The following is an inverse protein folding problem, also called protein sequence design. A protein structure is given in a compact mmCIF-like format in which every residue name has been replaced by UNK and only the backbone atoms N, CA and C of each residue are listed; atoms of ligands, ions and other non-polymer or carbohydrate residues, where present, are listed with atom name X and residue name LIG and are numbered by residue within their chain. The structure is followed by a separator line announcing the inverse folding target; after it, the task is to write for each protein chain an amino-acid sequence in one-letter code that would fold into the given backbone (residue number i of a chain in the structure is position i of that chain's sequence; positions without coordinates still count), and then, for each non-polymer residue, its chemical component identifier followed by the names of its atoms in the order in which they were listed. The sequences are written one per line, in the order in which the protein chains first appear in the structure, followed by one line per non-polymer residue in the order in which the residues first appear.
data_IF_957063418784
#
_entry.id   IF_957063418784
#
_cell.length_a   1.000
_cell.length_b   1.000
_cell.length_c   1.000
_cell.angle_alpha   90.00
_cell.angle_beta   90.00
_cell.angle_gamma   90.00
#
_symmetry.space_group_name_H-M   'P 1'
#
loop_
_entity.id
_entity.type
_entity.pdbx_description
1 polymer ?
#
# COMPACT_ATOMS: atom_id res chain seq x y z
N UNK A 1 -13.59 21.56 -25.73
CA UNK A 1 -12.94 22.16 -24.58
C UNK A 1 -12.08 20.96 -24.32
N UNK A 2 -11.58 20.26 -25.58
CA UNK A 2 -10.40 19.35 -25.74
C UNK A 2 -9.59 20.19 -26.68
N UNK A 3 -9.85 20.92 -27.54
CA UNK A 3 -9.06 21.50 -28.23
C UNK A 3 -8.31 22.81 -28.00
N UNK A 4 -8.82 23.14 -27.35
CA UNK A 4 -8.35 24.32 -26.52
C UNK A 4 -6.79 23.96 -25.80
N UNK A 5 -7.24 22.44 -24.62
CA UNK A 5 -6.19 22.32 -24.12
C UNK A 5 -4.85 21.77 -25.20
N UNK A 6 -5.22 21.32 -25.84
CA UNK A 6 -4.44 20.40 -26.98
C UNK A 6 -3.09 21.92 -27.55
N UNK A 7 -4.15 23.22 -27.95
CA UNK A 7 -3.35 24.50 -28.28
C UNK A 7 -2.83 25.19 -27.39
N UNK A 8 -2.74 25.13 -26.04
CA UNK A 8 -2.25 25.98 -24.94
C UNK A 8 -1.01 24.72 -24.90
N UNK A 9 -0.73 23.35 -24.71
CA UNK A 9 -0.01 22.20 -24.72
C UNK A 9 1.20 22.96 -25.82
N UNK A 10 0.54 22.61 -27.20
CA UNK A 10 1.51 23.65 -28.31
C UNK A 10 2.05 24.66 -27.99
N UNK A 11 1.86 25.60 -27.61
CA UNK A 11 1.95 26.83 -27.27
C UNK A 11 3.27 27.06 -26.51
N UNK A 12 3.26 25.73 -24.69
CA UNK A 12 4.16 25.74 -24.11
C UNK A 12 5.13 25.16 -24.39
N UNK A 13 5.17 24.09 -25.77
CA UNK A 13 6.75 23.54 -26.48
C UNK A 13 7.65 24.66 -27.00
N UNK A 14 6.78 25.34 -27.66
CA UNK A 14 7.23 26.05 -28.95
C UNK A 14 7.93 27.19 -28.01
N UNK A 15 7.68 27.62 -27.19
CA UNK A 15 7.94 28.72 -25.84
C UNK A 15 9.38 28.02 -25.65
N UNK A 16 9.27 26.44 -24.88
CA UNK A 16 10.09 26.17 -24.02
C UNK A 16 11.73 25.73 -25.29
N UNK A 17 11.13 25.54 -26.38
CA UNK A 17 11.97 24.95 -27.64
C UNK A 17 12.99 26.23 -27.52
N UNK A 18 12.33 27.92 -28.12
CA UNK A 18 12.45 28.19 -28.21
C UNK A 18 13.60 29.66 -27.18
N UNK A 19 13.16 28.93 -25.70
CA UNK A 19 13.91 29.39 -24.49
C UNK A 19 15.44 28.60 -24.69
N UNK A 20 14.95 27.40 -24.98
CA UNK A 20 16.33 26.45 -25.40
C UNK A 20 17.21 27.15 -26.40
N UNK A 21 16.52 27.19 -27.54
CA UNK A 21 17.91 27.72 -28.32
C UNK A 21 18.08 28.73 -28.04
N UNK A 22 17.92 30.13 -27.28
CA UNK A 22 18.35 31.12 -26.68
C UNK A 22 19.21 31.07 -25.45
N UNK A 23 19.14 30.06 -24.90
CA UNK A 23 20.21 29.59 -23.72
C UNK A 23 21.44 28.75 -24.60
N UNK A 24 21.31 28.02 -25.62
CA UNK A 24 22.36 27.75 -26.34
C UNK A 24 23.13 28.58 -26.76
N UNK A 25 22.52 30.14 -27.86
CA UNK A 25 23.13 30.75 -28.25
C UNK A 25 23.96 31.23 -27.21
N UNK A 26 23.20 31.76 -26.09
CA UNK A 26 24.18 32.51 -25.25
C UNK A 26 25.06 31.65 -24.66
N UNK A 27 25.38 30.09 -24.31
CA UNK A 27 26.70 29.31 -24.16
C UNK A 27 27.09 29.86 -25.07
N UNK A 28 26.68 29.66 -26.39
CA UNK A 28 28.14 29.49 -27.83
C UNK A 28 28.59 31.41 -27.85
N UNK A 29 28.18 31.85 -27.17
CA UNK A 29 28.55 33.56 -27.29
C UNK A 29 30.14 33.61 -26.81
N UNK A 30 30.59 34.38 -27.40
CA UNK A 30 32.46 34.64 -27.70
C UNK A 30 32.66 35.16 -26.60
N UNK A 31 31.92 36.05 -26.20
CA UNK A 31 32.44 37.26 -24.84
C UNK A 31 31.63 36.82 -23.22
N UNK A 32 30.56 35.65 -23.60
CA UNK A 32 30.39 34.67 -22.50
C UNK A 32 31.06 33.66 -22.38
N UNK A 33 31.57 32.83 -23.30
CA UNK A 33 32.69 31.97 -23.20
C UNK A 33 34.02 32.43 -22.46
N UNK A 34 34.67 33.61 -22.93
CA UNK A 34 35.94 34.35 -22.52
C UNK A 34 35.67 34.52 -21.23
N UNK A 35 34.29 35.40 -20.75
CA UNK A 35 33.92 35.26 -19.09
C UNK A 35 33.90 34.02 -18.48
N UNK A 36 33.67 33.29 -19.14
CA UNK A 36 33.05 32.11 -18.29
C UNK A 36 34.78 31.11 -18.30
N UNK A 37 35.86 31.16 -19.52
CA UNK A 37 37.28 30.82 -19.08
C UNK A 37 37.92 31.67 -18.12
N UNK A 38 38.29 33.12 -17.99
CA UNK A 38 38.58 33.96 -17.44
C UNK A 38 38.48 33.90 -16.02
N UNK A 39 37.26 33.48 -15.13
CA UNK A 39 36.98 33.48 -13.75
C UNK A 39 36.86 32.28 -13.30
N UNK A 40 38.22 31.53 -13.91
CA UNK A 40 37.92 29.53 -13.41
C UNK A 40 36.91 28.88 -13.29
N UNK A 41 35.74 29.46 -13.53
CA UNK A 41 35.05 28.37 -13.58
C UNK A 41 34.75 27.10 -14.11
N UNK A 42 35.48 26.95 -14.94
CA UNK A 42 35.75 25.62 -15.39
C UNK A 42 36.12 24.30 -14.60
N UNK A 43 37.24 24.91 -13.60
CA UNK A 43 37.82 24.43 -12.31
C UNK A 43 36.90 24.09 -11.20
N UNK A 44 36.12 25.18 -10.80
CA UNK A 44 34.79 24.35 -9.96
C UNK A 44 33.92 23.52 -10.57
N UNK A 45 33.61 23.55 -12.75
CA UNK A 45 33.17 22.51 -12.86
C UNK A 45 33.62 21.11 -12.84
N UNK A 46 34.48 21.22 -12.91
CA UNK A 46 35.36 19.79 -12.97
C UNK A 46 35.38 18.90 -11.14
N UNK A 47 34.77 20.10 -10.73
CA UNK A 47 35.00 19.52 -8.86
C UNK A 47 33.48 18.97 -8.93
N UNK A 48 32.61 19.77 -9.45
CA UNK A 48 31.08 20.00 -9.27
C UNK A 48 30.10 18.64 -10.23
N UNK A 49 30.55 18.49 -10.94
CA UNK A 49 30.05 17.27 -12.04
C UNK A 49 30.29 15.96 -11.48
N UNK A 50 31.66 15.50 -11.23
CA UNK A 50 31.85 14.05 -10.33
C UNK A 50 30.99 14.39 -8.92
N UNK A 51 30.75 15.19 -8.64
CA UNK A 51 29.80 15.02 -7.11
C UNK A 51 28.59 15.25 -7.17
N UNK A 52 28.33 15.65 -8.46
CA UNK A 52 26.32 15.87 -8.94
C UNK A 52 26.27 14.88 -9.73
N UNK A 53 27.07 13.76 -10.40
CA UNK A 53 27.11 12.41 -11.05
C UNK A 53 27.23 11.27 -9.92
N UNK A 54 27.98 11.31 -8.93
CA UNK A 54 28.32 10.71 -7.88
C UNK A 54 26.48 10.55 -6.91
N UNK A 55 26.10 12.10 -6.51
CA UNK A 55 25.05 11.80 -6.23
C UNK A 55 24.04 11.17 -6.89
N UNK A 56 23.35 12.22 -8.04
CA UNK A 56 22.39 10.82 -9.14
C UNK A 56 22.78 9.44 -9.21
N UNK A 57 23.61 9.11 -9.65
CA UNK A 57 24.20 7.86 -9.48
C UNK A 57 23.71 6.82 -8.08
N UNK A 58 24.30 7.45 -7.01
CA UNK A 58 24.02 6.86 -6.01
C UNK A 58 22.28 6.86 -5.47
N UNK A 59 21.70 7.98 -5.59
CA UNK A 59 20.39 7.99 -5.61
C UNK A 59 19.63 7.00 -6.25
N UNK A 60 19.98 6.52 -7.56
CA UNK A 60 19.34 6.23 -8.78
C UNK A 60 19.37 4.50 -8.28
N UNK A 61 20.74 3.98 -7.83
CA UNK A 61 20.89 2.84 -7.58
C UNK A 61 20.55 2.17 -6.22
N UNK A 62 20.48 3.48 -5.10
CA UNK A 62 19.65 2.95 -3.70
C UNK A 62 18.66 2.72 -4.57
N UNK A 63 17.82 3.61 -4.98
CA UNK A 63 15.84 3.46 -5.37
C UNK A 63 15.98 2.33 -5.87
N UNK A 64 16.86 2.02 -6.89
CA UNK A 64 16.54 0.69 -7.95
C UNK A 64 16.74 -0.82 -6.77
N UNK A 65 18.08 -0.65 -6.11
CA UNK A 65 18.05 -1.71 -5.50
C UNK A 65 17.15 -2.18 -4.31
N UNK A 66 16.87 -1.18 -3.64
CA UNK A 66 15.71 -1.41 -2.88
C UNK A 66 14.25 -1.99 -3.08
N UNK A 67 13.99 -1.12 -4.75
CA UNK A 67 12.88 -1.43 -5.25
C UNK A 67 13.31 -3.19 -5.68
N UNK A 68 14.31 -4.01 -6.25
CA UNK A 68 14.97 -5.10 -6.59
C UNK A 68 14.61 -6.06 -5.49
N UNK A 69 15.02 -5.64 -4.47
CA UNK A 69 15.41 -6.50 -3.02
C UNK A 69 13.25 -6.39 -2.72
N UNK A 70 12.83 -5.40 -2.30
CA UNK A 70 11.44 -5.74 -1.96
C UNK A 70 10.68 -6.91 -2.81
N UNK A 71 10.93 -6.61 -4.22
CA UNK A 71 9.96 -7.62 -5.40
C UNK A 71 10.77 -8.79 -5.26
N UNK A 72 11.97 -8.57 -5.15
CA UNK A 72 13.10 -10.20 -4.59
C UNK A 72 12.42 -11.09 -3.41
N UNK A 73 12.12 -10.10 -2.47
CA UNK A 73 11.92 -11.06 -0.98
C UNK A 73 9.91 -11.42 -1.36
N UNK A 74 9.12 -10.71 -1.78
CA UNK A 74 7.75 -11.08 -2.63
C UNK A 74 7.97 -12.52 -3.13
N UNK A 75 8.77 -12.31 -4.63
CA UNK A 75 8.96 -13.69 -5.25
C UNK A 75 9.70 -14.76 -4.24
N UNK A 76 10.57 -14.63 -3.70
CA UNK A 76 11.07 -16.28 -3.03
C UNK A 76 10.00 -16.07 -2.02
N UNK A 77 9.61 -15.36 -0.99
CA UNK A 77 8.03 -15.93 0.02
C UNK A 77 7.35 -16.41 -0.73
N UNK A 78 7.13 -16.33 -2.37
CA UNK A 78 5.91 -16.54 -3.07
C UNK A 78 4.45 -15.71 -2.35
N UNK A 79 4.55 -14.49 -1.49
CA UNK A 79 3.46 -13.86 -0.77
C UNK A 79 2.34 -13.25 -1.21
N UNK A 80 2.47 -12.99 -2.72
CA UNK A 80 1.11 -12.50 -3.59
C UNK A 80 0.65 -14.06 -3.82
N UNK A 81 1.22 -14.97 -4.28
CA UNK A 81 1.14 -16.11 -5.13
C UNK A 81 -0.28 -17.10 -3.62
N UNK A 82 0.44 -16.96 -2.94
CA UNK A 82 -0.47 -17.65 -1.58
C UNK A 82 -1.68 -17.22 -1.06
N UNK A 83 -1.36 -15.71 -0.79
CA UNK A 83 -2.85 -14.74 -0.50
C UNK A 83 -3.97 -15.33 -2.07
N UNK A 84 -3.32 -15.14 -3.19
CA UNK A 84 -4.03 -15.07 -4.57
C UNK A 84 -4.58 -16.99 -4.05
N UNK A 85 -3.98 -17.48 -3.86
CA UNK A 85 -4.17 -18.89 -3.63
C UNK A 85 -5.20 -18.79 -2.75
N UNK A 86 -5.16 -18.45 -1.41
CA UNK A 86 -6.14 -18.40 -0.38
C UNK A 86 -7.66 -17.67 -0.64
N UNK A 87 -7.41 -16.27 -0.94
CA UNK A 87 -8.54 -15.94 -1.90
C UNK A 87 -9.58 -16.66 -2.44
N UNK A 88 -8.90 -17.35 -3.87
CA UNK A 88 -9.35 -17.97 -4.83
C UNK A 88 -10.10 -19.47 -4.34
N UNK A 89 -8.94 -20.06 -3.36
CA UNK A 89 -10.11 -21.32 -2.30
C UNK A 89 -11.37 -21.49 -2.73
N UNK A 90 -11.98 -22.12 -2.52
CA UNK A 90 -13.59 -22.93 -2.14
C UNK A 90 -13.40 -23.88 -0.99
N UNK A 91 -12.05 -23.97 -0.82
CA UNK A 91 -12.26 -24.81 0.85
C UNK A 91 -12.23 -23.94 2.12
N UNK A 92 -12.86 -24.45 3.05
CA UNK A 92 -12.65 -23.86 4.23
C UNK A 92 -11.68 -24.77 5.29
N UNK A 93 -10.35 -24.33 4.51
CA UNK A 93 -9.38 -25.03 5.63
C UNK A 93 -8.64 -24.46 6.43
N UNK A 94 -8.58 -25.12 7.99
CA UNK A 94 -7.70 -24.14 8.88
C UNK A 94 -6.29 -24.03 8.24
N UNK A 95 -5.51 -24.99 7.08
CA UNK A 95 -4.35 -24.45 6.78
C UNK A 95 -4.46 -22.96 6.10
N UNK A 96 -5.45 -22.84 5.19
CA UNK A 96 -5.18 -21.65 4.85
C UNK A 96 -5.41 -20.56 6.23
N UNK A 97 -6.28 -20.51 6.93
CA UNK A 97 -5.98 -19.39 8.20
C UNK A 97 -4.65 -19.23 8.62
N UNK A 98 -3.64 -20.29 8.95
CA UNK A 98 -1.98 -20.49 9.42
C UNK A 98 -1.89 -19.92 7.98
N UNK A 99 -1.39 -20.21 7.28
CA UNK A 99 -0.72 -19.37 6.00
C UNK A 99 -1.11 -18.45 6.00
N UNK A 100 -2.04 -17.70 5.85
CA UNK A 100 -2.74 -16.19 6.16
C UNK A 100 -2.27 -15.32 7.41
N UNK A 101 -1.87 -16.00 8.49
CA UNK A 101 -1.57 -15.96 9.28
C UNK A 101 0.01 -15.53 9.84
N UNK A 102 0.43 -16.43 8.55
CA UNK A 102 2.29 -16.33 8.94
C UNK A 102 2.03 -15.60 7.85
N UNK A 103 1.79 -15.15 6.91
CA UNK A 103 1.81 -14.03 5.58
C UNK A 103 1.72 -12.81 6.11
N UNK A 104 1.28 -12.37 7.19
CA UNK A 104 1.43 -11.16 8.10
C UNK A 104 2.13 -10.85 9.20
N UNK A 105 2.52 -9.83 9.17
CA UNK A 105 3.73 -9.32 10.69
C UNK A 105 3.44 -10.15 11.70
N UNK A 106 4.52 -10.33 12.69
CA UNK A 106 4.53 -11.13 13.82
C UNK A 106 3.45 -10.97 14.52
N UNK A 107 3.57 -9.23 14.96
CA UNK A 107 3.13 -8.42 15.66
C UNK A 107 2.09 -7.59 15.44
N UNK A 108 1.42 -6.70 15.71
CA UNK A 108 0.54 -5.59 15.42
C UNK A 108 1.07 -4.20 16.29
N UNK A 109 1.37 -3.10 15.65
CA UNK A 109 1.68 -2.15 15.96
C UNK A 109 1.04 -1.28 16.90
N UNK A 110 0.96 -0.85 18.41
CA UNK A 110 0.67 -0.27 20.05
C UNK A 110 -0.56 0.47 19.00
N UNK A 111 -2.11 0.15 19.48
CA UNK A 111 -2.74 0.62 19.01
C UNK A 111 -2.67 2.21 19.49
N UNK A 112 -2.66 2.93 20.54
CA UNK A 112 -2.47 3.98 21.27
C UNK A 112 -1.69 5.36 20.45
N UNK A 113 -0.90 4.48 19.65
CA UNK A 113 0.17 5.74 18.62
C UNK A 113 -0.03 5.75 17.60
N UNK A 114 -0.76 4.84 16.94
CA UNK A 114 -1.24 4.73 15.41
C UNK A 114 -2.41 5.09 14.81
N UNK A 115 -3.43 5.62 15.86
CA UNK A 115 -4.72 5.50 15.24
C UNK A 115 -4.51 7.33 14.98
N UNK A 116 -3.87 7.92 14.81
CA UNK A 116 -3.44 9.47 14.34
C UNK A 116 -2.45 8.98 13.01
N UNK A 117 -2.09 8.20 12.39
CA UNK A 117 -1.04 8.40 10.82
C UNK A 117 -1.40 7.29 10.21
N UNK A 118 -2.08 6.21 9.37
CA UNK A 118 -1.99 5.27 8.97
C UNK A 118 -2.93 4.54 8.88
N UNK A 119 -3.62 3.92 7.28
CA UNK A 119 -5.23 3.67 7.50
C UNK A 119 -4.25 1.77 7.20
N UNK A 120 -3.62 2.03 6.45
CA UNK A 120 -2.85 0.06 6.46
C UNK A 120 -2.39 -0.70 7.59
N UNK A 121 -1.69 0.52 8.56
CA UNK A 121 -1.18 -0.27 9.84
C UNK A 121 -2.47 -0.62 10.60
N UNK A 122 -3.38 0.45 10.87
CA UNK A 122 -5.08 0.30 11.36
C UNK A 122 -5.56 -1.65 11.02
N UNK A 123 -5.65 -1.38 9.78
CA UNK A 123 -6.16 -2.69 8.96
C UNK A 123 -5.18 -3.74 9.15
N UNK A 124 -4.05 -3.78 9.47
CA UNK A 124 -3.48 -5.15 9.84
C UNK A 124 -3.73 -5.38 11.39
N UNK A 125 -3.93 -4.25 12.65
CA UNK A 125 -4.28 -4.42 14.06
C UNK A 125 -5.71 -5.38 13.39
N UNK A 126 -6.99 -5.07 12.57
CA UNK A 126 -8.22 -6.04 12.72
C UNK A 126 -7.91 -7.32 11.91
N UNK A 127 -6.96 -7.26 10.99
CA UNK A 127 -6.47 -8.91 10.42
C UNK A 127 -5.81 -9.53 11.17
N UNK A 128 -5.07 -9.33 11.82
CA UNK A 128 -4.02 -10.00 12.91
C UNK A 128 -4.89 -10.32 14.10
N UNK A 129 -5.59 -9.27 14.79
CA UNK A 129 -5.94 -10.15 15.44
C UNK A 129 -7.75 -11.19 15.47
N UNK A 130 -8.32 -10.77 14.36
CA UNK A 130 -9.45 -11.55 13.99
C UNK A 130 -8.93 -13.34 13.36
N UNK A 131 -7.60 -13.15 12.96
CA UNK A 131 -6.66 -14.20 13.13
C UNK A 131 -6.92 -14.77 13.85
N UNK A 132 -5.82 -14.05 14.98
CA UNK A 132 -5.59 -15.05 16.43
C UNK A 132 -6.76 -15.17 16.91
N UNK A 133 -7.85 -14.81 17.07
CA UNK A 133 -9.07 -15.42 18.26
C UNK A 133 -9.43 -16.32 17.35
N UNK A 134 -9.54 -16.68 16.17
CA UNK A 134 -10.02 -17.69 15.52
C UNK A 134 -9.34 -18.91 14.94
N UNK A 135 -7.91 -18.86 15.57
CA UNK A 135 -6.81 -20.02 16.01
C UNK A 135 -7.28 -20.09 17.20
N UNK A 136 -7.78 -19.19 18.08
CA UNK A 136 -7.75 -19.65 19.45
C UNK A 136 -9.37 -20.45 19.85
N UNK A 137 -10.41 -19.51 19.06
CA UNK A 137 -11.61 -20.44 19.00
C UNK A 137 -11.57 -21.74 18.72
N UNK A 138 -10.97 -21.82 17.50
CA UNK A 138 -10.77 -23.14 17.01
C UNK A 138 -10.01 -24.24 17.82
N UNK A 139 -8.61 -23.82 18.22
CA UNK A 139 -7.91 -24.67 18.84
C UNK A 139 -8.84 -25.16 20.28
N UNK A 140 -9.66 -24.07 21.03
CA UNK A 140 -10.52 -24.83 22.04
C UNK A 140 -11.45 -25.29 21.86
N UNK A 141 -12.40 -24.95 20.94
CA UNK A 141 -13.10 -26.76 20.01
C UNK A 141 -12.85 -27.84 20.18
N UNK A 142 -11.18 -27.82 19.37
CA UNK A 142 -10.52 -29.25 19.40
C UNK A 142 -10.06 -29.76 20.51
N UNK A 143 -9.92 -28.81 21.46
CA UNK A 143 -9.21 -29.38 23.12
C UNK A 143 -11.04 -30.09 23.51
N UNK A 144 -12.06 -29.36 23.58
CA UNK A 144 -13.37 -29.78 23.81
C UNK A 144 -14.04 -30.79 22.84
N UNK A 145 -14.04 -31.21 22.05
CA UNK A 145 -14.18 -32.09 21.15
C UNK A 145 -12.96 -33.37 21.01
N UNK A 146 -13.09 -34.47 22.08
CA UNK A 146 -12.06 -35.65 22.40
C UNK A 146 -12.01 -36.64 21.02
N UNK A 147 -12.19 -36.07 20.10
CA UNK A 147 -12.24 -36.87 18.84
C UNK A 147 -10.75 -36.23 17.50
N UNK A 148 -9.71 -36.80 17.28
CA UNK A 148 -9.07 -36.48 16.30
C UNK A 148 -9.28 -35.31 14.47
N UNK A 149 -10.64 -34.68 15.13
CA UNK A 149 -11.49 -34.09 13.93
C UNK A 149 -11.28 -32.73 14.33
N UNK A 150 -9.86 -31.79 13.43
CA UNK A 150 -10.05 -30.64 13.51
C UNK A 150 -11.13 -29.73 12.80
N UNK A 151 -11.30 -28.89 13.87
CA UNK A 151 -12.44 -28.09 13.36
C UNK A 151 -12.22 -27.18 11.60
N UNK A 152 -13.06 -26.94 11.05
CA UNK A 152 -12.81 -26.22 9.84
C UNK A 152 -13.58 -25.46 9.94
N UNK A 153 -12.92 -24.48 9.32
CA UNK A 153 -13.62 -22.67 9.23
C UNK A 153 -14.93 -22.77 8.77
N UNK A 154 -16.21 -21.68 9.31
CA UNK A 154 -17.27 -21.89 8.79
C UNK A 154 -17.35 -21.03 7.65
N UNK A 155 -18.28 -20.80 6.49
CA UNK A 155 -18.43 -20.21 5.62
C UNK A 155 -18.22 -18.80 5.34
N UNK A 156 -18.59 -18.26 6.74
CA UNK A 156 -18.53 -16.86 7.09
C UNK A 156 -17.35 -15.91 7.45
N UNK A 157 -16.52 -17.31 8.39
CA UNK A 157 -15.03 -17.02 8.20
C UNK A 157 -14.06 -16.99 7.88
N UNK A 158 -14.13 -18.05 6.53
CA UNK A 158 -13.47 -18.01 4.97
C UNK A 158 -13.92 -16.97 4.30
N UNK A 159 -14.68 -16.17 4.36
CA UNK A 159 -15.22 -15.17 3.48
C UNK A 159 -14.14 -14.15 4.09
N UNK A 160 -14.25 -13.90 5.55
CA UNK A 160 -13.71 -12.74 5.80
C UNK A 160 -12.28 -12.77 5.46
N UNK A 161 -11.54 -14.23 5.89
CA UNK A 161 -9.89 -14.52 5.16
C UNK A 161 -9.82 -13.89 3.67
N UNK A 162 -10.83 -14.25 3.00
CA UNK A 162 -10.87 -14.41 1.53
C UNK A 162 -10.57 -12.72 1.27
N UNK A 163 -11.60 -12.00 1.85
CA UNK A 163 -11.73 -10.45 1.68
C UNK A 163 -10.93 -9.77 2.44
N UNK A 164 -9.87 -9.99 3.22
CA UNK A 164 -8.59 -9.41 3.65
C UNK A 164 -7.40 -9.78 2.96
N UNK A 165 -7.36 -11.45 2.24
CA UNK A 165 -6.75 -11.65 1.39
C UNK A 165 -6.31 -10.33 -0.15
N UNK A 166 -7.74 -10.32 -0.51
CA UNK A 166 -8.04 -9.14 -1.12
C UNK A 166 -7.70 -8.12 -1.16
N UNK A 167 -8.12 -7.35 0.20
CA UNK A 167 -8.11 -6.27 0.69
C UNK A 167 -5.97 -6.07 -0.19
N UNK A 168 -5.47 -6.95 0.99
CA UNK A 168 -3.97 -7.03 0.66
C UNK A 168 -3.17 -6.74 -0.31
N UNK A 169 -3.79 -8.04 -1.42
CA UNK A 169 -3.31 -7.66 -2.56
C UNK A 169 -3.67 -6.54 -3.27
N UNK A 170 -4.88 -6.05 -3.09
CA UNK A 170 -5.42 -4.80 -4.06
C UNK A 170 -4.43 -3.56 -3.05
N UNK A 171 -3.97 -3.11 -2.43
CA UNK A 171 -3.08 -2.40 -1.11
C UNK A 171 -1.67 -1.96 -1.95
N UNK A 172 -1.38 -3.62 -1.95
CA UNK A 172 -0.22 -3.64 -2.30
C UNK A 172 0.30 -3.68 -3.72
N UNK A 173 -0.92 -4.00 -4.93
CA UNK A 173 -1.08 -3.47 -6.29
C UNK A 173 -0.63 -1.82 -6.74
N UNK A 174 -1.86 -1.27 -5.67
CA UNK A 174 -2.02 -0.02 -5.70
C UNK A 174 -0.42 0.81 -5.29
N UNK A 175 -0.12 0.39 -4.69
CA UNK A 175 1.50 1.29 -3.76
C UNK A 175 2.50 0.55 -4.80
N UNK A 176 2.52 -0.34 -5.27
CA UNK A 176 3.45 -0.47 -6.24
C UNK A 176 3.75 -0.31 -7.50
N UNK A 177 2.62 0.67 -8.07
CA UNK A 177 2.53 1.60 -9.28
C UNK A 177 3.62 2.99 -9.24
N UNK A 178 4.31 3.75 -8.27
CA UNK A 178 5.10 4.66 -7.80
C UNK A 178 6.21 4.13 -6.86
N UNK A 179 7.16 4.91 -6.94
CA UNK A 179 8.30 4.48 -6.99
C UNK A 179 8.27 5.32 -4.82
N UNK A 180 6.98 5.00 -4.43
CA UNK A 180 7.24 5.93 -2.90
C UNK A 180 6.65 4.93 -2.21
N UNK A 181 5.70 4.05 -2.85
CA UNK A 181 5.17 2.91 -2.70
C UNK A 181 4.09 3.56 -1.82
N UNK A 182 3.25 4.26 -2.50
CA UNK A 182 2.18 5.13 -1.64
C UNK A 182 0.97 4.83 -2.71
N UNK A 183 -0.27 5.30 -2.30
CA UNK A 183 -1.03 5.50 -3.36
C UNK A 183 -1.28 6.69 -3.84
N UNK A 184 -1.58 6.71 -5.39
CA UNK A 184 -1.28 8.09 -6.20
C UNK A 184 -2.40 9.02 -5.56
N UNK A 185 -3.28 8.49 -5.57
CA UNK A 185 -4.45 9.03 -4.98
C UNK A 185 -5.16 8.53 -3.69
N UNK A 186 -4.95 9.24 -2.45
CA UNK A 186 -5.14 9.18 -1.24
C UNK A 186 -6.32 8.99 -0.64
N UNK A 187 -7.79 9.20 -1.75
CA UNK A 187 -8.64 9.21 -1.50
C UNK A 187 -9.26 7.32 -1.55
N UNK A 188 -8.64 6.79 -2.48
CA UNK A 188 -8.93 5.51 -3.12
C UNK A 188 -7.90 4.39 -2.00
N UNK A 189 -7.35 4.91 -1.42
CA UNK A 189 -6.61 4.35 0.09
C UNK A 189 -7.73 4.08 1.13
N UNK A 190 -8.41 5.49 1.20
CA UNK A 190 -9.39 5.53 2.25
C UNK A 190 -10.83 4.41 1.73
N UNK A 191 -11.40 4.81 0.46
CA UNK A 191 -12.49 4.24 0.12
C UNK A 191 -12.23 2.45 0.22
N UNK A 192 -10.82 1.94 -0.34
CA UNK A 192 -10.39 0.58 -0.25
C UNK A 192 -10.51 0.02 0.83
N UNK A 193 -9.85 0.74 2.65
CA UNK A 193 -10.07 0.38 3.60
C UNK A 193 -11.71 0.41 3.90
N UNK A 194 -12.42 1.33 3.81
CA UNK A 194 -13.64 1.71 4.37
C UNK A 194 -15.04 0.37 3.72
N UNK A 195 -14.52 0.16 1.99
CA UNK A 195 -15.52 -0.78 1.64
C UNK A 195 -15.20 -2.59 2.27
N UNK A 196 -13.98 -2.44 2.67
CA UNK A 196 -13.29 -3.30 2.96
C UNK A 196 -13.67 -4.01 4.68
N UNK A 197 -13.55 -2.66 5.33
CA UNK A 197 -14.02 -3.41 6.73
C UNK A 197 -16.09 -2.97 6.46
N UNK A 198 -16.65 -2.30 5.73
CA UNK A 198 -18.09 -2.41 5.41
C UNK A 198 -18.72 -3.83 5.38
N UNK A 199 -17.55 -4.01 4.25
CA UNK A 199 -17.85 -5.87 3.79
C UNK A 199 -17.40 -6.94 5.16
N UNK A 200 -16.12 -6.97 5.80
CA UNK A 200 -16.33 -7.40 6.91
C UNK A 200 -17.02 -7.45 7.77
N UNK A 201 -17.80 -6.39 8.23
CA UNK A 201 -18.55 -6.13 9.14
C UNK A 201 -20.22 -6.88 9.29
N UNK A 202 -20.32 -6.90 7.52
CA UNK A 202 -21.95 -7.08 6.65
C UNK A 202 -21.43 -9.05 6.95
N UNK A 203 -20.03 -9.28 6.77
CA UNK A 203 -20.19 -10.75 6.91
C UNK A 203 -20.38 -11.50 7.78
N UNK A 204 -19.82 -10.66 9.10
CA UNK A 204 -19.48 -10.98 10.59
C UNK A 204 -21.16 -10.73 11.79
N UNK A 205 -21.59 -9.42 11.74
CA UNK A 205 -22.46 -9.09 12.49
C UNK A 205 -24.15 -8.52 11.50
N UNK A 206 -24.77 -9.84 12.19
CA UNK A 206 -26.20 -9.29 11.35
C UNK A 206 -26.87 -8.57 11.63
N UNK A 207 -26.44 -7.94 12.54
CA UNK A 207 -27.64 -6.32 12.83
C UNK A 207 -26.44 -5.25 12.37
N UNK A 208 -25.27 -5.16 11.43
CA UNK A 208 -24.84 -4.22 10.57
C UNK A 208 -25.66 -3.83 9.44
N UNK A 209 -25.84 -2.64 9.58
CA UNK A 209 -27.21 -2.40 8.55
C UNK A 209 -26.01 -1.51 7.47
N UNK A 210 -25.80 -2.30 6.58
CA UNK A 210 -24.94 -1.76 4.86
C UNK A 210 -25.55 -0.34 4.38
N UNK A 211 -26.26 0.47 4.99
CA UNK A 211 -27.31 1.53 4.49
C UNK A 211 -26.83 2.90 4.80
N UNK A 212 -25.99 3.01 5.92
CA UNK A 212 -25.18 4.44 6.42
C UNK A 212 -24.34 5.23 6.10
N UNK A 213 -23.19 4.29 5.16
CA UNK A 213 -22.29 5.07 5.12
C UNK A 213 -21.28 5.01 3.56
N UNK A 214 -22.18 4.40 2.31
CA UNK A 214 -21.81 4.84 0.97
C UNK A 214 -21.75 5.95 0.52
N UNK A 215 -21.95 6.51 1.68
CA UNK A 215 -21.55 8.53 0.91
C UNK A 215 -20.78 8.90 1.54
N UNK A 216 -20.09 8.53 2.32
CA UNK A 216 -19.04 9.29 2.82
C UNK A 216 -17.90 8.58 3.26
N UNK A 217 -16.71 8.82 2.32
CA UNK A 217 -15.38 8.71 1.95
C UNK A 217 -14.11 9.23 2.68
N UNK A 218 -14.59 9.26 3.75
CA UNK A 218 -14.02 10.31 4.57
C UNK A 218 -13.14 9.41 6.09
N UNK A 219 -12.15 10.18 6.72
CA UNK A 219 -11.62 9.46 8.04
C UNK A 219 -12.08 9.20 9.26
N UNK A 220 -13.25 10.21 8.98
CA UNK A 220 -14.26 9.85 10.43
C UNK A 220 -14.98 8.47 10.30
N UNK A 221 -15.71 8.33 9.21
CA UNK A 221 -16.57 7.15 9.08
C UNK A 221 -15.25 5.81 8.99
N UNK A 222 -13.99 6.00 8.44
CA UNK A 222 -12.81 4.63 8.46
C UNK A 222 -12.84 5.06 9.97
N UNK A 223 -12.57 5.90 10.99
CA UNK A 223 -12.53 5.63 11.98
C UNK A 223 -13.46 4.99 12.75
N UNK A 224 -14.76 5.32 12.60
CA UNK A 224 -16.09 4.27 12.93
C UNK A 224 -15.76 3.31 12.55
N UNK A 225 -15.81 2.84 11.71
CA UNK A 225 -15.97 1.54 11.23
C UNK A 225 -14.55 0.58 11.95
N UNK A 226 -13.57 1.14 11.73
CA UNK A 226 -12.64 0.73 12.90
C UNK A 226 -12.56 -0.01 13.97
N UNK A 227 -13.27 1.20 14.47
CA UNK A 227 -13.62 0.86 16.02
C UNK A 227 -14.86 -0.14 16.12
N UNK A 228 -15.68 -0.21 15.44
CA UNK A 228 -16.68 -1.03 15.64
C UNK A 228 -16.22 -2.32 15.14
N UNK A 229 -15.33 -2.55 13.73
CA UNK A 229 -14.80 -4.00 13.28
C UNK A 229 -13.79 -4.19 15.17
N UNK A 230 -13.50 -2.94 15.51
CA UNK A 230 -12.25 -4.24 16.59
C UNK A 230 -13.16 -4.05 17.98
N UNK A 231 -14.34 -3.54 18.43
CA UNK A 231 -15.21 -4.24 19.24
C UNK A 231 -16.01 -5.29 18.67
N UNK A 232 -15.83 -5.53 17.57
CA UNK A 232 -16.64 -7.12 16.89
C UNK A 232 -15.69 -7.80 17.42
N UNK A 233 -14.21 -7.86 17.45
CA UNK A 233 -13.47 -8.96 17.19
C UNK A 233 -12.67 -9.34 18.59
N UNK A 234 -12.81 -8.41 19.30
CA UNK A 234 -12.96 -8.34 21.13
C UNK A 234 -14.16 -9.02 21.69
N UNK A 235 -15.34 -9.23 21.27
CA UNK A 235 -16.43 -9.80 21.87
C UNK A 235 -16.37 -10.95 21.19
N UNK A 236 -15.22 -11.53 20.15
CA UNK A 236 -15.40 -13.06 20.03
C UNK A 236 -14.44 -13.66 21.11
N UNK A 237 -13.54 -12.75 21.77
CA UNK A 237 -12.96 -13.52 22.92
C UNK A 237 -13.18 -13.72 24.07
N UNK A 238 -14.41 -12.92 24.36
CA UNK A 238 -15.69 -13.12 25.53
C UNK A 238 -16.34 -14.03 25.91
#
# INVERSE_FOLDING_TARGET
MSIFKTILSVISIIISIFCLIVLIRFCFDTTFRHWFIENDYLEMLKVLTPILVAIFVYKYTTDNHKRTLLNELDSKSEWRKTLFEIAGSSENKMKNLYQFRAALRFTYKNEDKYFKHKYFDCMNIIIIKYCENLISQKRTEDNEKNENKQSNLENYEMDSIRLFCIYMLADHWEKNQNKNFKFADPEKEIELCIDTLQKFLTINDKNYCYKSHKNNLDRDNFICLYKQSLNFINSMTS
#
